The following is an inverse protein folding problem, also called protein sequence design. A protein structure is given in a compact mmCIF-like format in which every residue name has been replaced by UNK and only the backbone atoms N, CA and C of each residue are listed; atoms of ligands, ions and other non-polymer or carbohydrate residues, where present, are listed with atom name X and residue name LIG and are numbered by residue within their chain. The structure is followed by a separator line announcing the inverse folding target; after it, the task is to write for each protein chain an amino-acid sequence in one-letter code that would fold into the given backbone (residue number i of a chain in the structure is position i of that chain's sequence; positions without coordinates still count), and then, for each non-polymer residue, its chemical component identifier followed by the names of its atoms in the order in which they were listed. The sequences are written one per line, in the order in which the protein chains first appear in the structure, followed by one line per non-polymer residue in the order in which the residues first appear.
data_IF_858026471932
#
_entry.id   IF_858026471932
#
_cell.length_a   1.000
_cell.length_b   1.000
_cell.length_c   1.000
_cell.angle_alpha   90.00
_cell.angle_beta   90.00
_cell.angle_gamma   90.00
#
_symmetry.space_group_name_H-M   'P 1'
#
loop_
_entity.id
_entity.type
_entity.pdbx_description
1 polymer ?
#
# COMPACT_ATOMS: atom_id res chain seq x y z
N UNK A 1 18.66 3.09 12.84
CA UNK A 1 17.46 2.25 12.74
C UNK A 1 17.28 1.34 13.86
N UNK A 2 16.28 0.77 14.31
CA UNK A 2 16.20 -0.50 15.21
C UNK A 2 16.26 -1.91 14.13
N UNK A 3 16.68 -2.90 14.79
CA UNK A 3 16.86 -4.28 14.44
C UNK A 3 14.74 -4.88 13.50
N UNK A 4 15.12 -5.03 12.96
CA UNK A 4 13.59 -6.04 12.21
C UNK A 4 13.03 -7.34 13.45
N UNK A 5 12.22 -7.90 13.65
CA UNK A 5 11.90 -9.14 13.78
C UNK A 5 12.91 -10.41 13.55
N UNK A 6 12.74 -9.97 12.22
CA UNK A 6 13.92 -11.05 10.97
C UNK A 6 15.14 -10.93 11.08
N UNK A 7 15.54 -10.00 11.48
CA UNK A 7 17.17 -9.59 11.96
C UNK A 7 17.54 -10.11 12.75
N UNK A 8 16.44 -10.17 14.23
CA UNK A 8 16.53 -11.36 15.36
C UNK A 8 16.36 -12.84 15.60
N UNK A 9 15.63 -12.99 14.34
CA UNK A 9 15.56 -14.34 13.53
C UNK A 9 16.53 -14.94 13.10
N UNK A 10 17.06 -14.34 12.74
CA UNK A 10 18.92 -14.16 11.57
C UNK A 10 19.71 -14.83 12.45
N UNK A 11 19.62 -13.78 13.19
CA UNK A 11 20.43 -14.23 14.33
C UNK A 11 20.69 -15.08 15.19
N UNK A 12 20.16 -15.73 15.19
CA UNK A 12 19.81 -17.24 16.25
C UNK A 12 19.33 -18.04 15.28
N UNK A 13 19.76 -17.96 14.49
CA UNK A 13 19.38 -18.99 13.52
C UNK A 13 17.59 -19.92 13.41
N UNK A 14 16.93 -19.33 13.27
CA UNK A 14 15.58 -19.20 13.52
C UNK A 14 14.83 -19.75 12.71
N UNK A 15 15.17 -20.49 12.16
CA UNK A 15 14.39 -20.76 10.55
C UNK A 15 12.60 -20.73 10.72
N UNK A 16 12.16 -21.33 11.73
CA UNK A 16 10.70 -21.81 11.95
C UNK A 16 10.10 -20.14 12.23
N UNK A 17 10.78 -19.45 12.83
CA UNK A 17 10.41 -18.24 13.17
C UNK A 17 10.26 -17.20 11.79
N UNK A 18 11.62 -17.29 11.25
CA UNK A 18 11.81 -16.65 9.64
C UNK A 18 10.92 -17.24 8.87
N UNK A 19 10.35 -18.02 8.71
CA UNK A 19 9.37 -19.00 7.80
C UNK A 19 7.80 -17.80 7.96
N UNK A 20 7.33 -17.98 9.61
CA UNK A 20 6.61 -17.58 9.69
C UNK A 20 6.38 -15.94 9.85
N UNK A 21 7.52 -15.75 9.60
CA UNK A 21 7.54 -13.86 9.85
C UNK A 21 7.32 -13.29 7.89
N UNK A 22 7.98 -14.44 7.22
CA UNK A 22 7.81 -14.09 5.78
C UNK A 22 5.85 -14.63 5.57
N UNK A 23 5.55 -15.67 5.80
CA UNK A 23 4.63 -15.69 5.63
C UNK A 23 3.35 -14.41 6.08
N UNK A 24 3.44 -13.81 7.14
CA UNK A 24 3.27 -12.76 7.51
C UNK A 24 3.21 -11.60 7.30
N UNK A 25 3.95 -11.78 5.84
CA UNK A 25 4.69 -10.30 5.20
C UNK A 25 5.67 -9.77 5.51
N UNK A 26 6.60 -10.33 6.38
CA UNK A 26 7.68 -9.56 7.02
C UNK A 26 9.07 -9.08 5.54
N UNK A 27 9.71 -7.81 5.67
CA UNK A 27 10.16 -7.64 4.93
C UNK A 27 12.10 -8.18 4.60
N UNK A 28 11.49 -9.38 3.77
CA UNK A 28 13.58 -9.72 3.88
C UNK A 28 14.24 -9.33 3.73
N UNK A 29 14.26 -8.20 2.85
CA UNK A 29 15.75 -7.36 2.61
C UNK A 29 15.72 -5.87 3.22
N UNK A 30 14.37 -5.75 4.45
CA UNK A 30 14.86 -5.00 5.80
C UNK A 30 16.35 -4.19 5.87
N UNK A 31 16.56 -3.04 5.95
CA UNK A 31 17.46 -2.36 6.40
C UNK A 31 17.44 -1.88 7.84
N UNK A 32 18.28 -2.43 8.97
CA UNK A 32 18.20 -2.45 10.05
C UNK A 32 19.17 -1.95 10.68
N UNK A 33 19.47 -1.81 12.28
CA UNK A 33 20.95 -1.71 12.64
C UNK A 33 21.45 -0.54 12.60
N UNK A 34 22.68 -0.49 13.39
CA UNK A 34 23.67 0.85 12.94
C UNK A 34 24.37 0.74 11.77
N UNK A 35 24.81 -0.23 11.39
CA UNK A 35 25.42 -0.35 10.16
C UNK A 35 24.54 -0.88 9.21
N UNK A 36 23.08 -0.69 9.05
CA UNK A 36 22.41 -0.33 8.04
C UNK A 36 22.28 -1.99 7.27
N UNK A 37 22.18 -2.84 8.20
CA UNK A 37 22.63 -4.52 7.57
C UNK A 37 20.47 -5.19 7.24
N UNK A 38 20.76 -5.75 6.38
CA UNK A 38 19.69 -7.07 5.86
C UNK A 38 19.72 -7.87 7.16
N UNK A 39 18.52 -8.85 7.10
CA UNK A 39 18.17 -9.69 7.46
C UNK A 39 19.33 -11.05 7.10
N UNK A 40 19.65 -11.06 5.92
CA UNK A 40 21.20 -12.06 5.12
C UNK A 40 22.12 -12.06 5.58
N UNK A 41 22.87 -10.08 6.09
CA UNK A 41 24.06 -9.82 6.67
C UNK A 41 24.01 -10.48 8.15
N UNK A 42 22.76 -9.93 8.60
CA UNK A 42 22.76 -10.75 9.88
C UNK A 42 23.09 -12.29 10.07
N UNK A 43 22.28 -13.04 9.28
CA UNK A 43 22.42 -14.45 9.61
C UNK A 43 23.96 -14.94 8.77
N UNK A 44 24.46 -14.59 7.63
CA UNK A 44 25.93 -14.71 7.30
C UNK A 44 26.82 -14.22 8.47
N UNK A 45 26.61 -13.50 9.41
CA UNK A 45 27.50 -12.74 10.60
C UNK A 45 27.75 -14.09 11.89
N UNK A 46 26.63 -13.99 11.76
CA UNK A 46 26.11 -15.30 12.95
C UNK A 46 26.31 -16.69 12.41
N UNK A 47 26.43 -16.85 11.73
CA UNK A 47 27.07 -18.72 11.12
C UNK A 47 25.55 -19.34 11.09
N UNK A 48 24.05 -18.46 10.55
CA UNK A 48 23.32 -18.89 10.74
C UNK A 48 22.64 -20.11 9.35
N UNK A 49 23.12 -20.95 8.74
CA UNK A 49 23.54 -21.33 7.68
C UNK A 49 21.71 -21.88 7.14
N UNK A 50 21.21 -22.39 8.24
CA UNK A 50 19.53 -22.65 7.86
C UNK A 50 18.93 -21.30 7.48
N UNK A 51 19.24 -20.39 8.11
CA UNK A 51 18.34 -18.89 8.29
C UNK A 51 19.21 -18.79 6.21
N UNK A 52 20.47 -18.50 6.35
CA UNK A 52 20.70 -17.93 4.76
C UNK A 52 20.49 -19.09 3.71
N UNK A 53 20.22 -20.25 3.91
CA UNK A 53 19.73 -20.98 2.70
C UNK A 53 18.38 -20.29 2.39
N UNK A 54 17.36 -20.72 3.35
CA UNK A 54 16.45 -20.01 3.66
C UNK A 54 15.71 -18.97 2.95
N UNK A 55 16.41 -17.31 3.51
CA UNK A 55 15.98 -16.56 3.09
C UNK A 55 16.66 -16.10 1.42
N UNK A 56 17.86 -17.03 1.24
CA UNK A 56 18.23 -16.83 -0.60
C UNK A 56 17.28 -17.59 -1.32
N UNK A 57 16.58 -18.88 -0.63
CA UNK A 57 15.34 -19.24 -1.24
C UNK A 57 14.62 -18.34 -1.44
N UNK A 58 14.07 -17.34 -0.66
CA UNK A 58 13.17 -16.43 -0.69
C UNK A 58 13.28 -15.54 -1.49
N UNK A 59 14.41 -14.82 -2.21
CA UNK A 59 14.71 -13.75 -2.78
C UNK A 59 15.49 -12.80 -2.15
N UNK A 60 16.32 -13.21 -0.99
CA UNK A 60 16.84 -12.19 -0.11
C UNK A 60 17.89 -11.79 -1.07
N UNK A 61 18.36 -10.31 -0.86
CA UNK A 61 19.25 -9.72 -2.06
C UNK A 61 20.87 -9.81 -1.58
N UNK A 62 21.18 -11.29 -2.27
CA UNK A 62 23.05 -11.44 -1.66
C UNK A 62 23.85 -10.17 -1.58
N UNK A 63 23.47 -9.10 -3.07
CA UNK A 63 24.39 -8.21 -3.24
C UNK A 63 24.04 -6.52 -2.70
N UNK A 64 23.03 -6.95 -1.51
CA UNK A 64 22.53 -5.43 -0.70
C UNK A 64 23.84 -5.04 -0.28
N UNK A 65 23.99 -3.74 -0.09
CA UNK A 65 25.67 -2.98 0.36
C UNK A 65 24.89 -2.28 2.08
N UNK A 66 25.05 -2.47 2.88
CA UNK A 66 25.39 -2.09 4.43
C UNK A 66 26.07 -0.55 4.03
N UNK A 67 26.34 0.08 4.90
CA UNK A 67 26.82 1.45 5.31
C UNK A 67 28.63 1.19 5.35
N UNK A 68 28.88 0.36 5.08
CA UNK A 68 30.68 0.07 5.11
C UNK A 68 30.76 -0.55 3.36
N UNK A 69 29.95 -0.78 2.77
CA UNK A 69 29.82 -1.48 1.22
C UNK A 69 30.30 -2.67 1.43
N UNK A 70 29.94 -2.97 2.46
CA UNK A 70 30.19 -4.95 2.16
C UNK A 70 28.40 -5.39 2.01
N UNK A 71 28.44 -6.67 1.36
CA UNK A 71 27.61 -7.53 1.26
C UNK A 71 27.66 -8.69 2.29
N UNK A 72 26.23 -9.20 1.70
CA UNK A 72 26.18 -10.70 2.83
C UNK A 72 27.19 -11.59 2.01
N UNK A 73 27.27 -11.79 0.92
CA UNK A 73 28.80 -12.50 -0.12
C UNK A 73 29.77 -12.27 0.69
N UNK A 74 30.10 -10.71 0.51
CA UNK A 74 31.73 -10.79 1.30
C UNK A 74 31.80 -10.64 2.46
N UNK A 75 30.75 -11.16 3.36
CA UNK A 75 30.89 -11.40 4.82
C UNK A 75 31.02 -13.22 4.94
N UNK A 76 31.05 -13.42 3.96
CA UNK A 76 31.09 -15.25 4.30
C UNK A 76 32.50 -15.20 4.45
N UNK A 77 32.71 -16.23 5.63
CA UNK A 77 34.31 -15.89 5.49
C UNK A 77 34.87 -17.70 5.76
N UNK A 78 33.71 -18.27 5.91
CA UNK A 78 33.69 -20.16 5.49
C UNK A 78 33.35 -20.60 3.83
N UNK A 79 34.07 -21.67 3.94
CA UNK A 79 33.61 -22.47 2.64
C UNK A 79 32.29 -23.17 2.56
N UNK A 80 31.59 -23.59 3.82
CA UNK A 80 30.20 -23.81 3.97
C UNK A 80 29.53 -22.41 3.57
N UNK A 81 29.37 -21.54 4.07
CA UNK A 81 29.30 -20.29 4.01
C UNK A 81 29.02 -19.88 2.18
N UNK A 82 29.99 -19.98 1.84
CA UNK A 82 30.46 -19.65 0.44
C UNK A 82 29.98 -20.41 -0.60
N UNK A 83 29.92 -21.94 -0.39
CA UNK A 83 29.30 -22.92 -0.68
C UNK A 83 27.25 -22.61 -1.17
N UNK A 84 26.70 -21.88 -0.55
CA UNK A 84 25.40 -21.97 0.40
C UNK A 84 25.30 -20.69 -1.49
N UNK A 85 26.26 -19.55 -1.13
CA UNK A 85 25.67 -18.78 -2.00
C UNK A 85 26.26 -19.00 -3.58
N UNK A 86 26.86 -20.15 -3.64
CA UNK A 86 27.34 -20.51 -4.62
C UNK A 86 26.28 -21.65 -5.57
N UNK A 87 25.72 -22.80 -4.48
CA UNK A 87 24.42 -23.33 -4.71
C UNK A 87 23.65 -22.48 -4.81
N UNK A 88 23.18 -21.73 -4.55
CA UNK A 88 21.74 -20.97 -4.68
C UNK A 88 21.95 -19.61 -5.86
N UNK A 89 22.09 -19.93 -7.12
CA UNK A 89 22.11 -18.85 -8.04
C UNK A 89 20.43 -18.62 -8.74
N UNK A 90 19.68 -17.88 -7.85
CA UNK A 90 18.11 -17.07 -8.32
C UNK A 90 18.49 -15.63 -8.88
N UNK A 91 17.67 -15.77 -9.92
CA UNK A 91 17.41 -14.05 -10.82
C UNK A 91 16.10 -14.36 -9.76
N UNK A 92 15.66 -12.55 -9.57
CA UNK A 92 14.60 -12.47 -8.53
C UNK A 92 13.10 -13.15 -8.76
N UNK A 93 12.84 -14.02 -7.77
CA UNK A 93 11.55 -14.58 -8.13
C UNK A 93 11.08 -14.41 -6.44
N UNK A 94 10.49 -13.01 -6.30
CA UNK A 94 9.98 -12.73 -4.77
C UNK A 94 9.06 -13.99 -5.02
N UNK A 95 9.44 -14.74 -3.90
CA UNK A 95 8.66 -15.83 -4.14
C UNK A 95 7.64 -15.02 -2.84
N UNK A 96 6.61 -14.57 -3.24
CA UNK A 96 5.66 -14.05 -2.25
C UNK A 96 4.67 -15.23 -2.04
N UNK A 97 4.56 -15.24 -0.86
CA UNK A 97 3.55 -16.52 0.18
C UNK A 97 2.52 -16.38 -0.95
N UNK A 98 2.32 -18.15 -1.75
CA UNK A 98 0.88 -18.51 -2.11
C UNK A 98 0.20 -18.49 -1.15
N UNK A 99 -1.12 -17.48 -1.79
CA UNK A 99 -2.48 -17.30 -0.53
C UNK A 99 -3.18 -18.29 -0.07
N UNK A 100 -2.55 -19.49 0.03
CA UNK A 100 -3.29 -20.44 0.15
C UNK A 100 -3.77 -20.58 2.35
N UNK A 101 -2.58 -19.93 2.67
CA UNK A 101 -3.09 -19.77 4.10
C UNK A 101 -4.21 -18.72 4.52
N UNK A 102 -4.49 -17.53 3.25
CA UNK A 102 -4.97 -16.50 4.19
C UNK A 102 -6.43 -16.45 4.86
N UNK A 103 -6.35 -16.07 6.18
CA UNK A 103 -7.90 -15.96 7.20
C UNK A 103 -8.48 -15.03 6.32
N UNK A 104 -9.43 -15.17 5.30
CA UNK A 104 -10.14 -14.36 4.27
C UNK A 104 -11.44 -13.95 5.43
N UNK A 105 -11.20 -12.54 5.49
CA UNK A 105 -12.33 -11.46 5.73
C UNK A 105 -12.37 -10.77 4.90
N UNK A 106 -14.17 -11.29 4.55
CA UNK A 106 -14.93 -10.60 3.49
C UNK A 106 -15.90 -9.74 3.44
N UNK A 107 -15.40 -8.30 3.01
CA UNK A 107 -16.88 -7.38 3.39
C UNK A 107 -17.51 -6.94 1.61
N UNK A 108 -18.71 -7.01 1.80
CA UNK A 108 -19.87 -6.91 1.40
C UNK A 108 -20.42 -5.98 1.11
N UNK A 109 -20.22 -5.32 -0.72
CA UNK A 109 -20.96 -4.13 -1.25
C UNK A 109 -22.48 -4.30 -0.65
N UNK A 110 -23.46 -2.99 -0.13
CA UNK A 110 -24.25 -2.72 -0.46
C UNK A 110 -25.32 -3.01 -1.71
N UNK A 111 -24.67 -2.75 -2.80
CA UNK A 111 -24.95 -2.64 -3.58
C UNK A 111 -25.07 -3.79 -5.17
N UNK A 112 -24.68 -4.85 -4.06
CA UNK A 112 -24.50 -6.34 -4.80
C UNK A 112 -25.71 -6.90 -4.95
N UNK A 113 -26.18 -7.74 -6.41
CA UNK A 113 -27.51 -8.10 -6.34
C UNK A 113 -27.76 -8.93 -4.91
N UNK A 114 -29.13 -8.90 -4.40
CA UNK A 114 -29.70 -9.55 -3.02
C UNK A 114 -29.71 -10.98 -3.23
N UNK A 115 -30.13 -11.37 -4.13
CA UNK A 115 -29.69 -12.96 -3.96
C UNK A 115 -28.10 -13.47 -3.99
N UNK A 116 -27.22 -12.88 -4.19
CA UNK A 116 -25.93 -13.35 -4.68
C UNK A 116 -25.47 -12.77 -3.18
N UNK A 117 -26.22 -11.48 -2.40
CA UNK A 117 -25.57 -11.24 -1.07
C UNK A 117 -26.24 -12.27 -0.32
N UNK A 118 -27.46 -12.83 -0.21
CA UNK A 118 -28.15 -13.70 0.88
C UNK A 118 -27.54 -15.16 1.01
N UNK A 119 -27.32 -15.46 -0.62
CA UNK A 119 -26.29 -16.94 -0.65
C UNK A 119 -24.81 -16.39 -0.23
N UNK A 120 -23.98 -15.49 -0.22
CA UNK A 120 -22.70 -15.18 -0.09
C UNK A 120 -22.73 -15.19 1.39
N UNK A 121 -23.47 -14.37 1.77
CA UNK A 121 -23.87 -14.27 3.56
C UNK A 121 -23.41 -15.59 4.42
N UNK A 122 -24.80 -16.46 3.70
CA UNK A 122 -25.00 -17.58 4.36
C UNK A 122 -23.74 -18.64 4.27
N UNK A 123 -22.81 -18.28 2.96
CA UNK A 123 -21.47 -19.13 2.56
C UNK A 123 -20.68 -18.85 3.89
N UNK A 124 -20.16 -17.29 3.70
CA UNK A 124 -19.11 -16.80 4.41
C UNK A 124 -19.37 -16.90 5.99
N UNK A 125 -20.53 -16.82 6.19
CA UNK A 125 -20.92 -17.06 7.75
C UNK A 125 -20.31 -18.41 8.43
N UNK A 126 -20.61 -19.37 7.54
CA UNK A 126 -20.78 -21.04 8.18
C UNK A 126 -18.92 -21.07 8.19
N UNK A 127 -17.65 -20.20 7.16
CA UNK A 127 -16.82 -19.93 7.55
C UNK A 127 -16.12 -19.22 8.12
N UNK A 128 -16.57 -18.46 9.04
CA UNK A 128 -16.22 -17.50 9.84
C UNK A 128 -15.35 -16.00 9.07
N UNK A 129 -15.81 -16.24 7.85
CA UNK A 129 -14.68 -15.43 6.90
C UNK A 129 -15.64 -13.58 6.47
N UNK A 130 -16.66 -13.92 6.95
CA UNK A 130 -17.27 -12.86 7.28
C UNK A 130 -17.15 -11.40 8.01
N UNK A 131 -16.91 -10.18 7.30
CA UNK A 131 -16.70 -9.16 8.21
C UNK A 131 -17.98 -8.16 7.91
N UNK A 132 -18.15 -6.94 8.67
CA UNK A 132 -18.90 -5.47 8.62
C UNK A 132 -17.51 -3.91 8.70
N UNK A 133 -16.38 -4.54 9.65
CA UNK A 133 -15.26 -3.47 9.50
C UNK A 133 -14.32 -3.73 8.28
N UNK A 134 -14.44 -2.56 7.41
CA UNK A 134 -13.20 -2.72 6.68
C UNK A 134 -11.95 -2.37 6.97
N UNK A 135 -11.57 -2.24 7.66
CA UNK A 135 -10.03 -2.42 8.84
C UNK A 135 -9.67 -3.75 8.80
N UNK A 136 -10.50 -5.03 9.21
CA UNK A 136 -10.34 -6.51 9.34
C UNK A 136 -10.32 -6.84 7.85
N UNK A 137 -10.74 -6.17 6.84
CA UNK A 137 -11.23 -7.25 5.49
C UNK A 137 -10.23 -7.22 5.01
N UNK A 138 -9.94 -8.05 4.23
CA UNK A 138 -9.29 -8.48 3.18
C UNK A 138 -9.56 -8.83 1.96
N UNK A 139 -10.81 -8.74 1.69
CA UNK A 139 -11.27 -8.66 0.08
C UNK A 139 -12.78 -7.57 0.30
N UNK A 140 -12.96 -6.89 -0.53
CA UNK A 140 -14.50 -5.77 -0.97
C UNK A 140 -14.69 -6.39 -2.23
N UNK A 141 -16.41 -6.96 -1.89
CA UNK A 141 -16.64 -8.13 -3.28
C UNK A 141 -17.80 -6.39 -3.29
N UNK A 142 -17.68 -6.31 -4.60
CA UNK A 142 -18.21 -5.26 -5.27
C UNK A 142 -19.64 -5.16 -6.72
N UNK A 143 -19.97 -4.64 -6.97
CA UNK A 143 -21.27 -4.90 -7.96
C UNK A 143 -19.85 -4.54 -8.91
N UNK A 144 -20.23 -5.24 -10.12
CA UNK A 144 -19.33 -4.71 -11.38
C UNK A 144 -20.29 -5.30 -12.42
N UNK A 145 -20.30 -4.24 -14.19
CA UNK A 145 -20.56 -4.53 -14.93
C UNK A 145 -19.83 -6.12 -15.68
N UNK A 146 -20.65 -6.31 -16.52
CA UNK A 146 -19.72 -7.32 -17.37
C UNK A 146 -18.61 -7.26 -17.82
N UNK A 147 -17.72 -6.34 -18.09
CA UNK A 147 -16.74 -6.27 -18.52
C UNK A 147 -15.98 -5.70 -17.39
N UNK A 148 -16.04 -6.30 -16.14
CA UNK A 148 -15.70 -6.35 -14.87
C UNK A 148 -15.05 -4.82 -14.07
N UNK A 149 -15.87 -3.47 -14.66
CA UNK A 149 -15.82 -2.41 -14.41
C UNK A 149 -16.68 -2.44 -13.08
N UNK A 150 -16.67 -1.35 -11.41
CA UNK A 150 -17.13 -0.91 -10.87
C UNK A 150 -17.61 0.86 -10.64
N UNK A 151 -18.74 0.59 -9.91
CA UNK A 151 -19.12 2.39 -10.09
C UNK A 151 -18.44 2.85 -8.43
N UNK A 152 -17.76 3.51 -8.76
CA UNK A 152 -16.96 4.60 -7.81
C UNK A 152 -17.33 4.85 -6.15
N UNK A 153 -17.05 4.62 -5.44
CA UNK A 153 -17.73 5.11 -3.58
C UNK A 153 -16.76 5.11 -3.06
N UNK A 154 -16.86 5.83 -2.10
CA UNK A 154 -15.86 6.32 -0.61
C UNK A 154 -15.65 5.08 -0.12
N UNK A 155 -16.54 3.96 -0.09
CA UNK A 155 -16.11 2.68 0.32
C UNK A 155 -14.97 1.94 -0.44
N UNK A 156 -15.18 1.98 -2.09
CA UNK A 156 -13.86 1.52 -2.79
C UNK A 156 -12.90 2.18 -2.40
N UNK A 157 -12.74 3.66 -2.48
CA UNK A 157 -11.49 4.47 -2.28
C UNK A 157 -10.74 4.17 -1.18
N UNK A 158 -11.68 3.76 0.38
CA UNK A 158 -10.85 3.31 1.48
C UNK A 158 -9.90 1.59 0.99
N UNK A 159 -10.74 0.95 0.43
CA UNK A 159 -10.34 -0.14 -0.19
C UNK A 159 -9.14 -0.07 -0.99
N UNK A 160 -9.31 1.27 -1.79
CA UNK A 160 -8.21 0.89 -2.60
C UNK A 160 -6.47 1.10 -1.73
N UNK A 161 -7.09 2.52 -1.29
CA UNK A 161 -5.99 3.13 -0.11
C UNK A 161 -5.41 1.79 0.92
N UNK A 162 -6.37 1.12 1.45
CA UNK A 162 -5.84 -0.11 2.35
C UNK A 162 -4.96 -1.19 1.37
N UNK A 163 -5.16 -1.26 0.06
CA UNK A 163 -4.48 -2.07 -0.61
C UNK A 163 -5.16 -3.67 -0.81
N UNK A 164 -6.27 -3.66 0.00
CA UNK A 164 -6.71 -5.09 -0.14
C UNK A 164 -7.42 -5.69 -1.43
N UNK A 165 -7.73 -6.91 -1.78
CA UNK A 165 -8.46 -7.23 -2.95
C UNK A 165 -9.84 -6.60 -3.06
N UNK A 166 -10.24 -6.16 -4.34
CA UNK A 166 -11.56 -5.52 -4.74
C UNK A 166 -11.78 -6.59 -5.80
N UNK A 167 -12.79 -7.35 -5.69
CA UNK A 167 -13.50 -8.20 -6.63
C UNK A 167 -14.75 -8.02 -6.76
N UNK A 168 -15.14 -8.66 -8.24
CA UNK A 168 -16.70 -8.79 -8.82
C UNK A 168 -17.34 -9.79 -7.84
N UNK A 169 -18.30 -9.29 -7.52
CA UNK A 169 -19.63 -10.13 -7.14
C UNK A 169 -19.93 -11.74 -7.66
N UNK A 170 -19.47 -11.80 -9.11
CA UNK A 170 -19.08 -13.00 -9.55
C UNK A 170 -18.61 -13.94 -8.89
N UNK A 171 -17.43 -13.52 -8.51
CA UNK A 171 -16.35 -14.28 -7.51
C UNK A 171 -16.84 -14.92 -6.43
N UNK A 172 -17.90 -14.01 -5.88
CA UNK A 172 -18.76 -14.65 -4.24
C UNK A 172 -19.63 -15.33 -4.77
N UNK A 173 -20.13 -15.55 -6.19
CA UNK A 173 -20.92 -16.64 -6.58
C UNK A 173 -20.17 -17.34 -7.18
N UNK A 174 -19.58 -17.37 -7.81
CA UNK A 174 -18.36 -18.79 -7.66
C UNK A 174 -17.81 -19.54 -6.48
N UNK A 175 -17.53 -18.75 -5.74
CA UNK A 175 -17.27 -19.55 -4.55
C UNK A 175 -18.63 -19.94 -3.61
N UNK A 176 -19.69 -19.71 -4.06
CA UNK A 176 -20.98 -20.35 -3.24
C UNK A 176 -21.21 -21.40 -4.08
N UNK A 177 -20.98 -21.58 -4.96
CA UNK A 177 -21.57 -22.82 -6.58
C UNK A 177 -20.45 -23.68 -6.19
N UNK A 178 -19.05 -23.42 -5.74
CA UNK A 178 -18.07 -24.37 -5.85
C UNK A 178 -18.32 -25.04 -4.00
N UNK A 179 -19.12 -23.99 -3.29
CA UNK A 179 -18.64 -24.71 -1.88
C UNK A 179 -17.47 -24.58 -1.16
N UNK A 180 -16.82 -23.37 -2.01
CA UNK A 180 -14.98 -22.95 -1.45
C UNK A 180 -15.14 -21.89 -1.78
N UNK A 181 -14.00 -21.29 -1.26
CA UNK A 181 -13.36 -20.22 -1.48
C UNK A 181 -12.57 -20.77 -2.57
N UNK A 182 -12.33 -19.41 -3.72
CA UNK A 182 -11.61 -19.63 -4.90
C UNK A 182 -10.44 -18.71 -5.06
N UNK A 183 -9.51 -18.83 -6.18
CA UNK A 183 -8.45 -17.19 -6.40
C UNK A 183 -9.25 -16.50 -6.44
N UNK A 184 -8.41 -15.54 -6.81
CA UNK A 184 -9.11 -14.17 -7.01
C UNK A 184 -8.85 -13.98 -8.53
N UNK A 185 -8.21 -14.32 -8.99
CA UNK A 185 -7.55 -14.32 -10.48
C UNK A 185 -8.96 -14.27 -11.15
N UNK A 186 -8.23 -13.51 -12.26
CA UNK A 186 -9.79 -13.17 -13.31
C UNK A 186 -11.31 -12.33 -12.82
N UNK A 187 -11.40 -11.96 -11.19
CA UNK A 187 -12.31 -11.11 -10.50
C UNK A 187 -11.90 -10.29 -9.88
N UNK A 188 -11.03 -10.01 -10.20
CA UNK A 188 -10.40 -8.82 -9.58
C UNK A 188 -11.16 -7.32 -10.40
N UNK A 189 -11.03 -6.14 -10.15
CA UNK A 189 -11.41 -5.23 -10.84
C UNK A 189 -11.24 -4.26 -11.52
N UNK A 190 -11.61 -4.65 -12.88
CA UNK A 190 -10.35 -3.67 -13.31
C UNK A 190 -10.75 -2.41 -13.88
N UNK A 191 -11.30 -1.83 -13.23
CA UNK A 191 -11.18 -0.13 -13.31
C UNK A 191 -12.45 0.53 -12.79
N UNK A 192 -12.37 1.48 -12.61
CA UNK A 192 -13.79 2.49 -11.93
C UNK A 192 -14.45 3.37 -12.93
N UNK A 193 -15.69 3.18 -12.49
CA UNK A 193 -16.30 4.30 -13.75
C UNK A 193 -16.99 5.26 -12.53
N UNK A 194 -17.62 6.32 -12.99
CA UNK A 194 -18.36 7.16 -12.58
C UNK A 194 -19.39 7.84 -13.54
N UNK A 195 -20.86 7.57 -13.17
CA UNK A 195 -21.63 7.84 -14.04
C UNK A 195 -21.60 7.25 -15.32
N UNK A 196 -20.61 5.69 -15.34
CA UNK A 196 -20.65 4.63 -16.53
C UNK A 196 -19.49 5.44 -17.50
N UNK A 197 -18.63 6.61 -16.75
CA UNK A 197 -17.59 6.89 -17.69
C UNK A 197 -16.18 6.15 -16.78
N UNK A 198 -15.44 5.58 -17.42
CA UNK A 198 -13.97 5.35 -16.93
C UNK A 198 -13.47 6.45 -16.29
N UNK A 199 -13.25 6.28 -15.22
CA UNK A 199 -12.39 7.40 -14.65
C UNK A 199 -10.73 6.40 -14.25
N UNK A 200 -10.72 5.59 -14.23
CA UNK A 200 -9.19 4.99 -13.59
C UNK A 200 -9.21 2.91 -13.55
N UNK A 201 -8.04 2.79 -13.73
CA UNK A 201 -8.00 1.46 -14.29
C UNK A 201 -7.11 0.71 -13.16
N UNK A 202 -6.70 -0.30 -13.22
CA UNK A 202 -5.66 -0.94 -12.16
C UNK A 202 -5.00 -0.39 -10.92
N UNK A 203 -5.67 0.79 -10.47
CA UNK A 203 -5.66 1.69 -8.85
C UNK A 203 -5.59 0.18 -7.96
N UNK A 204 -6.35 -0.49 -7.79
CA UNK A 204 -6.58 -1.86 -6.60
C UNK A 204 -5.12 -2.51 -7.12
N UNK A 205 -4.85 -3.02 -8.15
CA UNK A 205 -3.48 -3.43 -8.20
C UNK A 205 -2.44 -3.18 -7.90
N UNK A 206 -2.16 -1.85 -8.34
CA UNK A 206 -1.10 -1.11 -7.63
C UNK A 206 -1.33 -0.58 -6.63
N UNK A 207 -2.14 -0.31 -5.31
CA UNK A 207 -2.35 -0.04 -4.52
C UNK A 207 -1.92 -1.57 -3.76
N UNK A 208 -2.32 -2.23 -4.31
CA UNK A 208 -2.21 -4.00 -3.35
C UNK A 208 -0.59 -4.32 -3.46
N UNK A 209 -0.32 -4.37 -4.55
CA UNK A 209 0.88 -4.17 -4.52
C UNK A 209 1.84 -3.44 -3.82
N UNK A 210 1.37 -1.91 -3.96
CA UNK A 210 2.66 -1.14 -2.72
C UNK A 210 2.34 -1.48 -1.08
N UNK A 211 1.09 -1.75 -0.75
CA UNK A 211 1.04 -2.95 0.17
C UNK A 211 1.82 -3.52 0.55
N UNK A 212 1.93 -4.91 -0.69
CA UNK A 212 2.62 -6.06 -0.70
C UNK A 212 4.37 -5.89 -0.93
N UNK A 213 4.56 -5.00 -1.09
CA UNK A 213 6.01 -4.27 -1.04
C UNK A 213 6.03 -3.50 0.40
N UNK A 214 5.08 -3.47 1.24
CA UNK A 214 5.92 -2.65 1.97
C UNK A 214 6.15 -1.18 2.29
N UNK A 215 5.79 -0.62 1.04
CA UNK A 215 5.75 0.70 0.92
C UNK A 215 4.58 1.64 1.41
N UNK A 216 5.04 3.15 1.57
CA UNK A 216 4.54 3.94 2.77
C UNK A 216 3.21 4.15 1.79
N UNK A 217 2.35 4.81 2.45
CA UNK A 217 0.71 4.85 1.81
C UNK A 217 0.98 6.20 1.07
N UNK A 218 0.16 6.31 0.15
CA UNK A 218 -0.27 7.38 -1.05
C UNK A 218 0.20 8.47 -0.51
N UNK A 219 -0.76 9.33 0.14
CA UNK A 219 0.27 10.16 0.66
C UNK A 219 1.35 10.65 1.36
N UNK A 220 1.89 9.57 2.18
CA UNK A 220 3.03 9.79 3.14
C UNK A 220 4.34 10.76 2.83
N UNK A 221 4.05 11.30 3.30
CA UNK A 221 5.33 13.21 3.39
C UNK A 221 4.62 14.06 2.93
N UNK A 222 3.37 13.93 2.61
CA UNK A 222 2.49 15.12 2.16
C UNK A 222 1.54 15.98 3.80
N UNK A 223 1.33 16.78 3.84
CA UNK A 223 0.37 17.78 4.65
C UNK A 223 -0.25 18.75 3.99
N UNK A 224 -2.02 18.12 4.59
CA UNK A 224 -2.70 19.04 4.39
C UNK A 224 -3.73 19.81 4.92
N UNK A 225 -3.78 20.97 4.52
CA UNK A 225 -4.97 21.80 5.45
C UNK A 225 -6.23 21.63 4.49
N UNK A 226 -6.87 21.78 4.88
CA UNK A 226 -8.61 21.81 4.48
C UNK A 226 -9.42 22.99 5.24
N UNK A 227 -10.01 24.13 4.30
CA UNK A 227 -9.99 25.36 4.82
C UNK A 227 -11.77 25.12 5.43
N UNK A 228 -11.65 26.17 6.09
CA UNK A 228 -12.53 25.77 7.32
C UNK A 228 -14.70 26.07 6.47
N UNK A 229 -14.13 26.36 5.54
CA UNK A 229 -15.40 26.96 4.90
C UNK A 229 -16.20 25.51 4.60
N UNK A 230 -17.38 25.44 4.30
CA UNK A 230 -18.21 24.28 3.83
C UNK A 230 -17.97 23.95 2.39
N UNK A 231 -18.43 22.76 2.27
CA UNK A 231 -17.72 22.13 0.96
C UNK A 231 -19.01 21.62 0.17
N UNK A 232 -20.16 22.72 0.25
CA UNK A 232 -21.21 22.79 -0.40
C UNK A 232 -21.05 22.24 -1.71
N UNK A 233 -22.38 21.43 -1.89
CA UNK A 233 -22.23 21.02 -3.44
C UNK A 233 -21.18 20.13 -4.28
N UNK A 234 -20.18 19.45 -2.98
CA UNK A 234 -19.21 18.92 -2.84
C UNK A 234 -19.30 17.30 -2.22
N UNK A 235 -18.23 16.65 -2.70
CA UNK A 235 -17.65 15.58 -1.74
C UNK A 235 -17.50 16.58 0.25
N UNK A 236 -18.19 15.54 0.92
CA UNK A 236 -17.86 15.92 2.30
C UNK A 236 -16.56 16.18 3.11
N UNK A 237 -16.22 17.09 3.75
CA UNK A 237 -14.98 17.08 4.39
C UNK A 237 -14.61 16.47 5.06
N UNK A 238 -15.30 15.52 6.12
CA UNK A 238 -14.90 13.91 6.47
C UNK A 238 -14.05 12.98 6.01
N UNK A 239 -15.07 13.08 4.62
CA UNK A 239 -14.45 12.35 3.58
C UNK A 239 -13.05 12.49 2.94
N UNK A 240 -13.09 13.41 2.61
CA UNK A 240 -11.79 13.91 1.95
C UNK A 240 -10.32 14.16 3.42
N UNK A 241 -10.99 14.42 4.51
CA UNK A 241 -10.13 14.45 5.95
C UNK A 241 -9.57 12.60 6.08
N UNK A 242 -10.85 11.77 5.94
CA UNK A 242 -10.51 10.34 6.17
C UNK A 242 -9.57 9.82 5.51
N UNK A 243 -9.70 9.91 3.63
CA UNK A 243 -8.86 9.60 2.88
C UNK A 243 -7.46 9.88 2.94
N UNK A 244 -7.26 11.17 2.89
CA UNK A 244 -5.90 11.85 3.95
C UNK A 244 -5.22 10.81 4.44
N UNK A 245 -5.92 10.88 5.56
CA UNK A 245 -5.33 10.00 6.86
C UNK A 245 -4.99 8.73 6.81
N UNK A 246 -6.16 7.63 5.97
CA UNK A 246 -6.17 6.29 5.50
C UNK A 246 -4.77 6.22 4.41
N UNK A 247 -4.35 7.66 3.48
CA UNK A 247 -3.64 7.83 2.44
C UNK A 247 -2.07 7.80 3.47
N UNK A 248 -1.71 7.97 4.97
CA UNK A 248 -0.55 8.49 5.41
C UNK A 248 -0.40 9.84 5.62
N UNK A 249 -1.73 10.81 5.06
CA UNK A 249 -1.24 11.99 4.61
C UNK A 249 -1.31 12.98 6.23
N UNK A 250 -0.82 13.98 6.81
CA UNK A 250 -1.15 14.94 8.14
C UNK A 250 -2.32 15.94 7.44
N UNK A 251 -3.04 15.82 8.85
CA UNK A 251 -4.10 16.97 8.53
C UNK A 251 -3.39 18.12 9.69
N UNK A 252 -3.55 19.28 8.90
CA UNK A 252 -3.20 20.48 9.70
C UNK A 252 -4.66 21.10 10.45
N UNK A 253 -3.94 21.11 11.43
CA UNK A 253 -5.24 22.11 11.63
C UNK A 253 -5.24 23.57 12.05
N UNK A 254 -4.38 24.07 11.41
CA UNK A 254 -4.18 25.31 11.10
C UNK A 254 -3.71 25.77 9.65
N UNK A 255 -3.60 26.97 8.82
CA UNK A 255 -2.90 26.62 7.42
C UNK A 255 -1.06 27.27 7.77
N UNK A 256 -1.05 26.28 6.98
CA UNK A 256 0.35 25.68 6.39
C UNK A 256 1.05 26.72 6.94
N UNK A 257 2.42 26.59 7.63
CA UNK A 257 3.47 27.53 6.96
C UNK A 257 4.62 26.75 6.35
N UNK A 258 5.58 27.13 5.11
CA UNK A 258 6.26 26.21 5.02
C UNK A 258 7.84 25.87 5.18
N UNK A 259 7.94 27.11 5.86
CA UNK A 259 9.10 26.33 6.84
C UNK A 259 9.04 25.62 7.65
N UNK A 260 8.38 25.16 8.09
CA UNK A 260 8.01 24.10 9.27
C UNK A 260 8.23 22.81 8.30
N UNK A 261 7.48 22.86 7.26
CA UNK A 261 7.81 21.76 6.21
C UNK A 261 9.76 21.18 6.00
N UNK A 262 9.88 22.82 5.52
CA UNK A 262 11.32 22.72 4.81
C UNK A 262 11.98 21.89 6.13
N UNK A 263 12.17 22.90 7.09
CA UNK A 263 12.58 22.34 8.36
C UNK A 263 12.63 20.53 8.62
N UNK A 264 11.76 20.17 8.75
CA UNK A 264 11.19 18.44 9.21
C UNK A 264 11.98 17.83 7.87
N UNK A 265 12.66 18.60 6.60
CA UNK A 265 13.41 17.25 5.98
C UNK A 265 12.12 16.28 4.91
N UNK A 266 10.66 16.37 5.67
CA UNK A 266 9.65 15.47 4.70
C UNK A 266 9.55 15.57 3.73
N UNK A 267 9.52 14.27 2.95
CA UNK A 267 8.93 14.19 1.47
C UNK A 267 8.19 13.41 0.74
N UNK A 268 7.45 13.86 -0.34
CA UNK A 268 6.44 13.22 -0.79
C UNK A 268 6.83 11.70 -1.22
N UNK A 269 6.44 10.54 -0.58
CA UNK A 269 7.08 9.11 -0.80
C UNK A 269 6.60 9.06 -2.52
N UNK A 270 5.39 9.36 -2.94
CA UNK A 270 4.82 8.92 -4.57
C UNK A 270 4.87 10.13 -5.41
N UNK A 271 6.19 11.17 -4.82
CA UNK A 271 6.39 12.11 -6.16
C UNK A 271 6.57 11.77 -7.54
N UNK A 272 6.23 11.83 -8.41
CA UNK A 272 7.32 11.88 -9.86
C UNK A 272 8.49 12.68 -10.08
N UNK A 273 9.72 11.62 -9.83
CA UNK A 273 10.58 12.27 -10.87
C UNK A 273 10.90 12.85 -11.56
N UNK A 274 9.68 13.02 -12.28
CA UNK A 274 9.65 13.93 -13.76
C UNK A 274 9.29 15.44 -13.70
N UNK A 275 8.82 15.86 -12.10
CA UNK A 275 9.09 16.96 -11.50
C UNK A 275 10.25 17.79 -11.78
N UNK A 276 11.67 17.52 -12.56
CA UNK A 276 12.79 17.94 -11.85
C UNK A 276 13.61 19.08 -12.89
N UNK A 277 11.75 19.64 -13.26
CA UNK A 277 12.54 20.96 -13.95
C UNK A 277 11.53 21.88 -13.71
N UNK A 278 12.46 22.80 -12.47
CA UNK A 278 12.07 24.05 -12.11
C UNK A 278 11.31 23.56 -10.99
N UNK A 279 10.50 22.92 -10.26
CA UNK A 279 10.12 23.01 -9.15
C UNK A 279 10.04 22.33 -8.11
N UNK A 280 10.70 22.55 -6.99
CA UNK A 280 10.66 21.54 -5.43
C UNK A 280 8.84 21.53 -4.87
N UNK A 281 8.44 20.89 -5.48
CA UNK A 281 6.80 20.62 -4.96
C UNK A 281 7.14 20.19 -3.70
N UNK A 282 6.99 21.10 -2.43
CA UNK A 282 6.70 20.43 -1.28
C UNK A 282 5.74 19.34 -1.15
N UNK A 283 5.47 18.42 -0.32
CA UNK A 283 4.28 17.61 0.02
C UNK A 283 3.33 18.81 0.49
N UNK A 284 2.87 20.50 0.63
CA UNK A 284 2.01 20.70 1.29
C UNK A 284 1.47 21.16 0.34
N UNK A 285 -0.26 20.86 0.86
CA UNK A 285 -1.47 20.92 -0.16
C UNK A 285 -2.25 22.23 0.62
N UNK A 286 -3.02 22.62 0.05
CA UNK A 286 -4.41 23.48 0.45
C UNK A 286 -5.14 23.28 -0.27
N UNK A 287 -6.41 22.58 0.48
CA UNK A 287 -7.85 21.64 -0.15
C UNK A 287 -8.90 22.94 0.08
N UNK A 288 -9.45 23.66 -0.96
CA UNK A 288 -10.17 24.82 -1.39
C UNK A 288 -11.07 23.96 -2.43
N UNK A 289 -12.68 24.58 -1.95
CA UNK A 289 -13.87 24.31 -3.22
C UNK A 289 -13.37 25.57 -4.11
N UNK A 290 -13.33 24.92 -5.32
CA UNK A 290 -13.98 26.04 -6.39
C UNK A 290 -15.05 27.41 -6.10
N UNK A 291 -13.95 28.66 -6.11
CA UNK A 291 -14.62 30.12 -5.60
C UNK A 291 -15.24 30.19 -4.08
N UNK A 292 -13.93 29.53 -3.55
CA UNK A 292 -13.71 30.25 -2.68
C UNK A 292 -13.18 30.97 -2.20
N UNK A 293 -12.74 32.10 -0.94
CA UNK A 293 -12.09 33.09 -1.24
C UNK A 293 -10.31 32.32 -0.43
N UNK A 294 -9.19 32.60 -1.03
CA UNK A 294 -8.18 31.71 -0.38
C UNK A 294 -7.47 32.76 0.13
N UNK A 295 -6.83 32.92 1.26
CA UNK A 295 -6.13 33.86 1.93
C UNK A 295 -5.08 34.04 1.27
N UNK A 296 -4.46 35.57 0.88
CA UNK A 296 -3.19 36.25 0.23
C UNK A 296 -2.39 35.22 0.34
N UNK A 297 -1.92 35.36 1.95
CA UNK A 297 -0.77 34.32 2.47
C UNK A 297 -0.56 33.20 1.53
N UNK A 298 -1.86 32.23 1.68
CA UNK A 298 -1.18 31.07 0.86
C UNK A 298 -1.08 31.49 -0.69
N UNK A 299 -2.01 32.48 -1.19
CA UNK A 299 -1.80 32.45 -2.94
C UNK A 299 -0.50 32.57 -3.24
N UNK A 300 0.14 34.12 -2.18
CA UNK A 300 1.69 34.37 -2.64
C UNK A 300 2.68 33.45 -2.28
N UNK A 301 2.90 31.95 -1.77
CA UNK A 301 3.09 31.05 -1.68
C UNK A 301 3.48 30.25 -2.91
N UNK A 302 4.47 29.94 -3.08
CA UNK A 302 4.44 29.31 -4.41
C UNK A 302 4.17 28.02 -4.78
N UNK A 303 4.94 26.97 -3.55
CA UNK A 303 5.34 25.75 -3.04
C UNK A 303 4.61 25.49 -1.89
N UNK A 304 3.17 25.73 -1.76
CA UNK A 304 1.33 25.35 -1.04
C UNK A 304 1.06 25.07 -2.63
N UNK A 305 0.70 23.61 -2.80
CA UNK A 305 0.28 22.84 -4.10
C UNK A 305 -1.79 23.60 -2.88
N UNK A 306 -2.41 24.50 -4.11
CA UNK A 306 -3.60 24.61 -3.88
C UNK A 306 -4.17 23.61 -4.71
N UNK A 307 -5.25 23.16 -4.78
CA UNK A 307 -5.93 21.38 -5.03
C UNK A 307 -7.42 21.57 -4.70
N UNK A 308 -8.24 20.93 -5.16
CA UNK A 308 -9.64 20.78 -4.62
C UNK A 308 -10.06 19.37 -4.08
N UNK A 309 -11.07 19.13 -3.62
CA UNK A 309 -11.33 17.83 -2.88
C UNK A 309 -11.18 16.83 -4.25
N UNK A 310 -11.82 17.11 -5.35
CA UNK A 310 -11.66 16.75 -6.12
C UNK A 310 -10.61 15.86 -6.32
N UNK A 311 -8.99 17.16 -6.74
CA UNK A 311 -7.93 16.37 -7.07
C UNK A 311 -7.58 15.10 -5.89
N UNK A 312 -8.00 15.30 -4.58
CA UNK A 312 -7.82 14.35 -3.74
C UNK A 312 -8.39 12.90 -4.14
N UNK A 313 -9.33 12.87 -4.50
CA UNK A 313 -10.19 11.87 -4.85
C UNK A 313 -9.45 11.15 -5.90
N UNK A 314 -9.46 11.82 -6.94
CA UNK A 314 -8.37 11.32 -8.28
C UNK A 314 -7.21 11.02 -8.31
N UNK A 315 -6.22 11.11 -6.82
CA UNK A 315 -4.82 10.70 -6.57
C UNK A 315 -5.18 9.08 -5.83
N UNK A 316 -6.10 9.15 -5.07
CA UNK A 316 -6.86 8.00 -4.87
C UNK A 316 -7.32 6.98 -5.90
N UNK A 317 -8.17 7.32 -6.62
CA UNK A 317 -8.67 6.54 -6.94
C UNK A 317 -7.83 5.81 -8.68
N UNK A 318 -6.49 6.88 -8.88
CA UNK A 318 -5.39 6.56 -9.41
C UNK A 318 -4.21 6.25 -8.76
N UNK A 319 -4.49 6.00 -7.48
CA UNK A 319 -3.13 5.92 -6.70
C UNK A 319 -1.91 6.03 -7.00
N UNK A 320 -2.15 7.69 -7.06
CA UNK A 320 -0.94 8.00 -7.49
C UNK A 320 -1.11 9.47 -7.32
N UNK A 321 -0.01 10.22 -6.42
CA UNK A 321 0.08 11.55 -5.77
C UNK A 321 0.13 12.30 -7.63
N UNK A 322 -1.02 13.17 -8.05
CA UNK A 322 -0.64 13.98 -8.93
C UNK A 322 -0.33 15.33 -8.71
N UNK A 323 0.21 15.74 -10.15
CA UNK A 323 1.03 16.65 -10.05
C UNK A 323 -0.48 17.86 -9.41
N UNK A 324 -0.54 18.86 -9.13
CA UNK A 324 -1.14 19.82 -8.67
C UNK A 324 -1.27 20.77 -9.60
N UNK A 325 -2.52 21.81 -10.08
CA UNK A 325 -2.91 22.25 -11.31
C UNK A 325 -1.65 23.39 -11.33
N UNK A 326 -0.88 23.49 -12.22
CA UNK A 326 0.05 25.31 -12.63
C UNK A 326 -1.22 26.56 -12.23
N UNK A 327 -0.78 27.01 -11.35
CA UNK A 327 -1.51 28.59 -11.04
C UNK A 327 -1.08 29.24 -12.35
#
# INVERSE_FOLDING_TARGET
MGYTAMHHAAAINAVDICRILVENGAVINAYGGDLCETPLHVAVKEGAYDVVEYLLSKGALRKAKNIKRESPADLANDDLMKNIFDRIHQRVQIVYPSCLHRRYSVLLSGAIPKAVSSEGIKFLSRLENLTTNIEMATHYVVKTTLDGYAEVSSRIMEAILRGIFIVSHEWLRRCVVWNKLIDEDGFEVKGFTREGHLVAENSNVKARKNRLNMKPGLFRGCQFYICQHDFRGTVGKEVIARLIKLGEGVLLGREPRLVDYTESGIRPFHASRSWDDDSKVLGVFAVYVPGQTIPRRILNEKLIGIVTPLWVLECVLHFKLLPPDRR
#
